data_IF_879561897851
#
_entry.id   IF_879561897851
#
_cell.length_a   1.000
_cell.length_b   1.000
_cell.length_c   1.000
_cell.angle_alpha   90.00
_cell.angle_beta   90.00
_cell.angle_gamma   90.00
#
_symmetry.space_group_name_H-M   'P 1'
#
loop_
_entity.id
_entity.type
_entity.pdbx_description
1 polymer ?
#
# COMPACT_ATOMS: atom_id res chain seq x y z
N UNK A 1 52.95 -64.05 -34.31
CA UNK A 1 53.16 -62.95 -34.78
C UNK A 1 51.76 -62.36 -34.65
N UNK A 2 51.79 -61.08 -33.39
CA UNK A 2 50.23 -60.14 -33.16
C UNK A 2 49.72 -59.68 -34.45
N UNK A 3 47.99 -59.93 -34.01
CA UNK A 3 46.88 -59.41 -34.77
C UNK A 3 46.65 -58.07 -35.35
N UNK A 4 46.48 -57.69 -36.43
CA UNK A 4 46.03 -55.73 -36.53
C UNK A 4 45.15 -55.80 -36.53
N UNK A 5 44.62 -54.68 -35.66
CA UNK A 5 43.51 -53.70 -35.80
C UNK A 5 43.10 -52.94 -36.62
N UNK A 6 42.01 -53.15 -37.37
CA UNK A 6 40.98 -51.93 -38.25
C UNK A 6 39.97 -50.86 -36.77
N UNK A 7 39.93 -49.95 -37.48
CA UNK A 7 39.16 -48.63 -36.63
C UNK A 7 37.78 -48.64 -37.36
N UNK A 8 37.04 -48.16 -36.40
CA UNK A 8 36.28 -47.80 -35.82
C UNK A 8 34.88 -46.70 -37.04
N UNK A 9 33.72 -47.18 -37.31
CA UNK A 9 33.45 -46.08 -38.51
C UNK A 9 32.81 -45.07 -37.65
N UNK A 10 32.34 -43.82 -38.71
CA UNK A 10 31.90 -42.38 -38.38
C UNK A 10 30.42 -42.08 -37.27
N UNK A 11 30.19 -41.37 -36.64
CA UNK A 11 28.68 -40.96 -36.31
C UNK A 11 28.61 -40.18 -37.78
N UNK A 12 26.96 -40.09 -37.80
CA UNK A 12 26.24 -39.12 -38.57
C UNK A 12 26.07 -37.75 -38.08
N UNK A 13 25.55 -36.91 -38.78
CA UNK A 13 25.62 -35.79 -38.40
C UNK A 13 23.89 -35.31 -37.78
N UNK A 14 24.39 -34.62 -36.38
CA UNK A 14 22.70 -34.43 -36.04
C UNK A 14 21.75 -33.28 -36.50
N UNK A 15 20.50 -33.41 -36.96
CA UNK A 15 19.56 -32.86 -37.92
C UNK A 15 19.29 -31.78 -36.81
N UNK A 16 19.17 -30.68 -37.31
CA UNK A 16 18.58 -29.45 -36.62
C UNK A 16 16.62 -29.83 -36.69
N UNK A 17 16.57 -30.06 -35.38
CA UNK A 17 15.06 -30.44 -35.13
C UNK A 17 14.38 -28.77 -34.82
N UNK A 18 13.38 -28.42 -35.83
CA UNK A 18 12.65 -27.78 -36.17
C UNK A 18 11.91 -27.25 -34.91
N UNK A 19 12.05 -25.94 -34.25
CA UNK A 19 10.68 -25.90 -33.51
C UNK A 19 9.21 -26.00 -33.94
N UNK A 20 8.42 -26.29 -33.29
CA UNK A 20 7.10 -26.45 -33.93
C UNK A 20 6.67 -24.82 -33.88
N UNK A 21 5.67 -24.47 -34.79
CA UNK A 21 5.61 -23.12 -34.62
C UNK A 21 4.55 -22.69 -33.68
N UNK A 22 4.56 -21.46 -33.09
CA UNK A 22 3.56 -21.57 -31.87
C UNK A 22 2.39 -21.11 -32.74
N UNK A 23 0.81 -21.73 -31.73
CA UNK A 23 -0.17 -21.63 -32.42
C UNK A 23 -1.14 -20.66 -32.81
N UNK A 24 -1.33 -20.26 -34.04
CA UNK A 24 -2.21 -18.79 -34.48
C UNK A 24 -2.93 -18.66 -33.97
N UNK A 25 -3.20 -18.16 -32.95
CA UNK A 25 -4.72 -18.08 -31.96
C UNK A 25 -4.39 -16.46 -30.82
N UNK A 26 -3.85 -15.79 -31.12
CA UNK A 26 -3.80 -14.70 -30.06
C UNK A 26 -5.48 -14.05 -30.24
N UNK A 27 -5.63 -14.39 -29.01
CA UNK A 27 -6.92 -13.40 -28.43
C UNK A 27 -6.63 -12.05 -28.49
N UNK A 28 -6.57 -11.31 -29.06
CA UNK A 28 -6.47 -9.45 -29.09
C UNK A 28 -7.29 -9.08 -27.84
N UNK A 29 -6.31 -8.93 -26.89
CA UNK A 29 -6.98 -8.26 -25.66
C UNK A 29 -7.02 -6.45 -26.36
N UNK A 30 -8.18 -6.00 -25.72
CA UNK A 30 -8.34 -4.58 -26.34
C UNK A 30 -7.26 -3.58 -26.19
N UNK A 31 -6.38 -3.83 -25.54
CA UNK A 31 -5.61 -2.74 -24.78
C UNK A 31 -4.52 -2.96 -25.99
N UNK A 32 -3.96 -1.12 -27.23
CA UNK A 32 -3.09 -1.33 -27.91
C UNK A 32 -1.63 -1.35 -27.01
N UNK A 33 -0.85 -2.60 -27.56
CA UNK A 33 0.59 -2.62 -26.70
C UNK A 33 0.95 -1.32 -26.93
N UNK A 34 1.74 -0.63 -25.93
CA UNK A 34 2.49 0.33 -26.16
C UNK A 34 3.61 -0.27 -26.27
N UNK A 35 4.58 0.02 -26.93
CA UNK A 35 5.81 -0.35 -27.49
C UNK A 35 6.67 0.84 -26.41
N UNK A 36 7.68 0.18 -25.99
CA UNK A 36 8.54 1.05 -24.99
C UNK A 36 8.56 2.60 -25.63
N UNK A 37 7.94 3.68 -25.04
CA UNK A 37 8.31 4.84 -25.57
C UNK A 37 9.18 5.61 -26.01
N UNK A 38 10.28 5.47 -27.52
CA UNK A 38 11.69 6.46 -27.44
C UNK A 38 11.39 7.72 -26.92
N UNK A 39 12.11 8.24 -25.58
CA UNK A 39 12.16 8.97 -25.16
C UNK A 39 13.29 10.19 -26.27
N UNK A 40 12.01 11.60 -26.95
CA UNK A 40 12.51 12.39 -27.48
C UNK A 40 12.49 13.82 -26.21
N UNK A 41 13.35 14.27 -26.33
CA UNK A 41 13.27 15.80 -25.95
C UNK A 41 13.55 15.97 -24.86
N UNK A 42 14.92 16.09 -24.59
CA UNK A 42 15.28 17.47 -23.48
C UNK A 42 14.62 17.94 -22.31
N UNK A 43 14.45 16.86 -21.31
CA UNK A 43 14.40 17.33 -19.42
C UNK A 43 15.81 18.48 -19.19
N UNK A 44 15.53 20.03 -19.06
CA UNK A 44 16.63 20.23 -18.15
C UNK A 44 16.26 19.77 -17.03
N UNK A 45 17.81 18.65 -17.08
CA UNK A 45 17.69 18.27 -15.38
C UNK A 45 17.89 19.30 -14.43
N UNK A 46 17.21 19.27 -13.21
CA UNK A 46 17.86 19.68 -12.37
C UNK A 46 19.19 19.21 -11.73
N UNK A 47 19.96 19.30 -11.17
CA UNK A 47 21.26 18.66 -10.68
C UNK A 47 20.50 17.17 -10.09
N UNK A 48 21.45 16.39 -9.82
CA UNK A 48 21.00 15.39 -9.05
C UNK A 48 21.41 15.58 -7.98
N UNK A 49 20.65 15.71 -6.64
CA UNK A 49 21.17 15.88 -5.30
C UNK A 49 21.35 14.17 -5.01
N UNK A 50 23.12 14.13 -5.10
CA UNK A 50 23.75 13.55 -4.85
C UNK A 50 23.56 12.45 -3.58
N UNK A 51 22.98 11.41 -4.06
CA UNK A 51 22.66 10.07 -3.08
C UNK A 51 23.72 10.02 -1.97
N UNK A 52 23.06 10.14 -0.61
CA UNK A 52 24.07 9.87 0.05
C UNK A 52 24.73 8.41 0.23
N UNK A 53 26.12 8.18 0.44
CA UNK A 53 26.65 7.09 0.51
C UNK A 53 25.98 6.33 1.96
N UNK A 54 25.32 5.26 1.46
CA UNK A 54 24.74 4.03 2.45
C UNK A 54 26.19 3.68 3.12
N UNK A 55 26.35 3.89 4.53
CA UNK A 55 27.05 3.18 5.67
C UNK A 55 26.54 1.68 5.78
N UNK A 56 27.12 1.09 6.58
CA UNK A 56 26.91 -0.33 6.55
C UNK A 56 26.31 -0.75 7.27
N UNK A 57 25.18 -0.17 7.82
CA UNK A 57 23.96 -0.14 8.61
C UNK A 57 22.78 0.24 8.11
N UNK A 58 22.72 0.83 7.24
CA UNK A 58 20.98 1.62 6.35
C UNK A 58 20.95 2.45 7.02
N UNK A 59 21.44 2.99 7.83
CA UNK A 59 21.05 4.57 8.38
C UNK A 59 21.58 5.64 7.00
N UNK A 60 20.86 6.27 6.66
CA UNK A 60 21.15 7.52 5.62
C UNK A 60 21.84 8.81 6.76
N UNK A 61 23.11 8.93 6.81
CA UNK A 61 23.95 9.37 7.24
C UNK A 61 23.33 11.44 7.20
N UNK A 62 22.63 11.37 6.09
CA UNK A 62 21.72 12.78 6.17
C UNK A 62 20.63 12.17 7.25
N UNK A 63 19.78 11.74 6.81
CA UNK A 63 18.78 11.50 8.25
C UNK A 63 19.42 11.66 9.86
N UNK A 64 20.58 10.91 10.12
CA UNK A 64 20.81 11.06 11.54
C UNK A 64 21.24 12.52 11.44
N UNK A 65 22.02 13.30 10.72
CA UNK A 65 22.04 14.80 10.84
C UNK A 65 21.16 15.71 11.23
N UNK A 66 20.21 14.95 10.32
CA UNK A 66 18.87 16.05 10.52
C UNK A 66 18.14 15.92 11.94
N UNK A 67 18.08 14.28 12.09
CA UNK A 67 17.51 14.10 13.32
C UNK A 67 17.97 14.82 14.83
N UNK A 68 19.35 14.76 14.77
CA UNK A 68 20.42 15.53 15.82
C UNK A 68 20.45 16.82 15.97
N UNK A 69 19.92 17.09 14.46
CA UNK A 69 19.51 18.65 14.53
C UNK A 69 17.94 19.31 15.28
N UNK A 70 17.21 17.91 14.69
CA UNK A 70 16.12 18.49 15.66
C UNK A 70 15.87 18.15 16.84
N UNK A 71 16.54 17.17 17.46
CA UNK A 71 17.19 16.93 19.23
C UNK A 71 17.43 17.99 19.39
N UNK A 72 18.75 18.86 18.94
CA UNK A 72 19.25 19.99 19.35
C UNK A 72 18.18 21.06 20.00
N UNK A 73 17.08 21.37 18.53
CA UNK A 73 16.06 22.33 18.67
C UNK A 73 15.05 22.14 19.29
N UNK A 74 15.25 20.91 20.03
CA UNK A 74 13.75 20.71 20.99
C UNK A 74 14.19 20.50 22.43
N UNK A 75 15.75 20.61 22.70
CA UNK A 75 16.58 20.22 23.86
C UNK A 75 16.37 22.02 24.58
N UNK A 76 16.47 22.96 23.43
CA UNK A 76 16.34 24.39 23.53
C UNK A 76 15.10 24.49 24.29
N UNK A 77 13.55 24.08 23.82
CA UNK A 77 12.41 24.29 24.43
C UNK A 77 11.97 23.76 25.31
N UNK A 78 13.28 22.65 25.88
CA UNK A 78 12.57 21.89 27.14
C UNK A 78 12.02 20.59 27.12
N UNK A 79 13.06 19.56 26.46
CA UNK A 79 12.90 18.18 26.04
C UNK A 79 13.12 17.54 27.18
N UNK A 80 12.51 16.39 27.69
CA UNK A 80 12.40 14.89 28.67
C UNK A 80 13.94 15.28 29.08
N UNK A 81 14.29 15.16 30.69
CA UNK A 81 15.69 14.74 31.15
C UNK A 81 16.50 13.50 30.90
N UNK A 82 15.78 12.70 30.22
CA UNK A 82 16.89 10.95 29.89
C UNK A 82 17.95 11.51 28.67
N UNK A 83 17.46 12.31 27.74
CA UNK A 83 17.77 12.40 26.22
C UNK A 83 19.12 13.24 27.15
N UNK A 84 19.59 14.01 27.12
CA UNK A 84 20.06 15.04 27.52
C UNK A 84 21.84 14.27 27.39
N UNK A 85 22.12 13.34 28.38
CA UNK A 85 23.53 12.53 28.70
C UNK A 85 23.55 11.71 27.18
N UNK A 86 22.83 11.21 26.74
CA UNK A 86 22.99 10.69 25.37
C UNK A 86 23.08 11.52 24.15
N UNK A 87 22.60 12.30 24.39
CA UNK A 87 23.06 13.29 23.10
C UNK A 87 24.51 14.08 23.11
N UNK A 88 24.80 14.18 24.55
CA UNK A 88 26.04 14.65 25.01
C UNK A 88 27.25 13.66 24.63
N UNK A 89 26.91 12.53 24.58
CA UNK A 89 28.06 11.56 24.48
C UNK A 89 28.09 11.16 23.10
N UNK A 90 27.21 11.38 22.25
CA UNK A 90 26.86 11.02 20.75
C UNK A 90 27.65 12.24 19.77
N UNK A 91 27.36 13.20 20.53
CA UNK A 91 27.61 14.78 19.29
C UNK A 91 29.21 14.49 18.88
N UNK A 92 30.06 13.77 19.07
CA UNK A 92 31.66 13.67 19.04
C UNK A 92 31.65 12.09 18.23
N UNK A 93 31.06 11.38 17.93
CA UNK A 93 30.98 10.16 17.85
C UNK A 93 30.54 9.72 16.13
N UNK A 94 31.62 9.37 15.46
CA UNK A 94 31.14 8.19 14.33
C UNK A 94 29.79 8.09 14.07
N UNK A 95 29.50 8.15 12.65
CA UNK A 95 28.05 7.89 12.83
C UNK A 95 27.87 6.25 12.68
N UNK A 96 28.50 5.53 12.56
CA UNK A 96 28.89 3.85 13.05
C UNK A 96 28.89 3.47 14.30
N UNK A 97 29.00 4.46 15.72
CA UNK A 97 29.11 4.07 16.35
C UNK A 97 27.83 3.79 17.13
N UNK A 98 27.84 2.95 17.84
CA UNK A 98 26.68 2.42 18.58
C UNK A 98 25.81 3.26 19.54
N UNK A 99 26.81 3.87 20.15
CA UNK A 99 25.63 5.07 20.91
C UNK A 99 25.32 6.00 19.93
N UNK A 100 25.65 6.50 18.55
CA UNK A 100 24.85 6.98 17.86
C UNK A 100 23.32 6.53 17.06
N UNK A 101 23.91 5.20 17.33
CA UNK A 101 22.43 4.02 17.02
C UNK A 101 21.57 4.11 18.15
N UNK A 102 21.99 4.18 19.71
CA UNK A 102 21.07 3.85 20.39
C UNK A 102 20.60 5.37 20.84
N UNK A 103 21.27 6.50 20.28
CA UNK A 103 20.80 7.87 20.65
C UNK A 103 19.23 7.84 19.58
N UNK A 104 19.66 7.28 18.30
CA UNK A 104 18.56 7.09 17.36
C UNK A 104 17.39 6.36 17.66
N UNK A 105 17.90 5.37 18.46
CA UNK A 105 16.37 4.61 18.60
C UNK A 105 15.93 5.08 19.94
N UNK A 106 16.69 6.48 20.76
CA UNK A 106 16.01 6.83 22.16
C UNK A 106 15.51 7.77 21.47
N UNK A 107 15.54 8.51 20.23
CA UNK A 107 15.22 9.81 19.27
C UNK A 107 13.80 8.94 18.42
N UNK A 108 13.71 8.00 18.04
CA UNK A 108 12.67 7.52 17.38
C UNK A 108 11.70 6.84 18.43
N UNK A 109 12.23 6.51 19.54
CA UNK A 109 11.23 6.15 20.87
C UNK A 109 10.77 4.60 20.84
N UNK A 110 11.14 4.04 19.71
CA UNK A 110 10.85 2.27 19.71
C UNK A 110 11.72 1.63 21.10
N UNK A 111 12.44 2.55 21.46
CA UNK A 111 13.23 1.48 23.21
C UNK A 111 13.90 0.13 22.28
N UNK A 112 13.70 -0.56 23.27
CA UNK A 112 13.80 -2.39 23.25
C UNK A 112 13.40 -2.88 21.54
N UNK A 113 12.19 -2.56 21.36
CA UNK A 113 11.68 -3.20 20.12
C UNK A 113 12.25 -2.30 18.84
N UNK A 114 13.25 -0.81 18.65
CA UNK A 114 14.04 -1.14 17.76
C UNK A 114 14.62 -1.31 16.83
N UNK A 115 15.28 -2.19 17.35
CA UNK A 115 16.07 -3.80 15.97
C UNK A 115 15.33 -4.37 15.21
N UNK A 116 13.90 -5.00 15.89
CA UNK A 116 12.65 -5.25 15.17
C UNK A 116 11.98 -4.60 13.98
N UNK A 117 11.94 -3.37 14.48
CA UNK A 117 11.36 -2.27 13.73
C UNK A 117 12.09 -1.79 13.01
N UNK A 118 13.39 -1.73 12.42
CA UNK A 118 14.29 -1.71 11.22
C UNK A 118 14.80 -3.15 10.75
N UNK A 119 14.16 -4.22 11.14
CA UNK A 119 14.67 -5.51 10.47
C UNK A 119 13.92 -5.62 9.18
N UNK A 120 14.84 -5.54 7.75
CA UNK A 120 14.41 -5.72 6.95
C UNK A 120 13.21 -6.76 6.51
N UNK A 121 11.75 -6.54 5.64
CA UNK A 121 10.96 -7.50 5.71
C UNK A 121 10.34 -7.78 6.92
N UNK A 122 10.46 -7.42 7.85
CA UNK A 122 9.21 -7.15 9.32
C UNK A 122 8.42 -6.10 9.26
N UNK A 123 6.75 -6.78 8.56
CA UNK A 123 5.71 -5.62 8.74
C UNK A 123 5.45 -5.31 9.74
N UNK A 124 5.60 -6.12 11.22
CA UNK A 124 4.53 -5.88 11.80
C UNK A 124 5.37 -6.55 13.51
N UNK A 125 5.44 -5.73 14.33
CA UNK A 125 6.29 -5.91 15.83
C UNK A 125 5.15 -5.94 16.92
N UNK A 126 4.95 -6.98 17.60
CA UNK A 126 3.47 -7.20 18.52
C UNK A 126 4.25 -7.73 19.62
N UNK A 127 3.32 -6.92 21.07
CA UNK A 127 4.21 -7.34 22.46
C UNK A 127 2.56 -7.94 22.94
N UNK A 128 2.33 -9.20 23.46
CA UNK A 128 1.43 -9.85 24.49
C UNK A 128 1.34 -9.19 25.66
N UNK A 129 0.24 -9.89 26.07
CA UNK A 129 0.26 -9.40 27.59
C UNK A 129 1.00 -9.65 28.75
N UNK A 130 1.71 -10.95 28.15
CA UNK A 130 2.85 -11.39 28.75
C UNK A 130 4.28 -10.99 29.21
N UNK A 131 4.38 -9.96 28.04
CA UNK A 131 5.22 -8.81 27.32
C UNK A 131 6.73 -9.75 26.46
N UNK A 132 6.10 -10.74 25.83
CA UNK A 132 6.66 -11.71 24.99
C UNK A 132 6.53 -10.77 23.38
N UNK A 133 7.69 -10.88 22.75
CA UNK A 133 7.57 -10.23 21.27
C UNK A 133 7.86 -10.93 20.03
N UNK A 134 6.42 -10.65 19.07
CA UNK A 134 6.31 -11.79 17.75
C UNK A 134 6.85 -10.49 16.87
N UNK A 135 6.94 -10.83 15.78
CA UNK A 135 7.17 -10.12 14.62
C UNK A 135 5.97 -11.06 13.97
N UNK A 136 5.75 -10.12 12.62
CA UNK A 136 5.12 -11.23 11.07
C UNK A 136 5.83 -10.27 9.95
N UNK A 137 6.05 -10.95 8.70
CA UNK A 137 6.56 -10.43 7.57
C UNK A 137 6.37 -11.72 6.54
N UNK A 138 7.14 -11.86 5.65
CA UNK A 138 6.84 -12.53 4.87
C UNK A 138 6.50 -13.99 5.21
N UNK A 139 7.11 -14.39 5.70
CA UNK A 139 7.26 -15.69 6.43
C UNK A 139 5.98 -16.29 7.70
N UNK A 140 5.21 -15.08 7.91
CA UNK A 140 4.29 -15.41 8.91
C UNK A 140 4.80 -15.05 10.05
N UNK A 141 3.72 -14.66 11.36
CA UNK A 141 4.26 -14.74 12.41
C UNK A 141 5.22 -15.36 13.54
N UNK A 142 6.28 -15.29 13.81
CA UNK A 142 6.78 -15.42 14.86
C UNK A 142 7.15 -15.27 16.05
N UNK A 143 7.24 -15.94 17.18
CA UNK A 143 7.76 -15.41 18.47
C UNK A 143 9.24 -14.89 18.58
N UNK A 144 9.72 -14.07 19.16
CA UNK A 144 11.25 -13.73 19.08
C UNK A 144 11.50 -14.32 20.89
N UNK A 145 13.23 -14.28 21.06
CA UNK A 145 13.89 -14.49 22.45
C UNK A 145 13.37 -13.22 23.66
N UNK A 146 13.25 -11.82 23.13
CA UNK A 146 12.79 -10.71 23.43
C UNK A 146 11.47 -10.81 23.95
N UNK A 147 11.98 -10.20 25.40
CA UNK A 147 10.88 -10.27 26.19
C UNK A 147 10.83 -9.13 27.32
N UNK A 148 9.34 -7.86 27.16
CA UNK A 148 9.40 -6.99 27.86
C UNK A 148 8.36 -6.68 29.83
N UNK A 149 9.20 -6.58 30.58
CA UNK A 149 8.66 -6.65 31.56
C UNK A 149 7.26 -5.97 31.73
N UNK A 150 6.74 -6.11 32.82
CA UNK A 150 5.44 -5.11 32.36
C UNK A 150 5.64 -3.80 32.85
N UNK A 151 6.42 -3.23 33.63
CA UNK A 151 6.91 -1.85 33.73
C UNK A 151 7.65 -1.38 31.93
N UNK A 152 8.29 -1.73 31.15
CA UNK A 152 8.97 -1.36 30.24
C UNK A 152 8.19 -1.22 29.47
N UNK A 153 7.36 -2.14 29.36
CA UNK A 153 5.80 -2.03 28.19
C UNK A 153 5.13 -0.93 28.22
N UNK A 154 4.73 -1.11 29.47
CA UNK A 154 3.93 0.40 29.96
C UNK A 154 4.70 1.69 29.53
N UNK A 155 5.70 1.56 30.39
CA UNK A 155 6.56 2.94 29.95
C UNK A 155 6.67 3.29 28.72
N UNK A 156 6.94 2.51 27.84
CA UNK A 156 7.14 2.27 26.36
C UNK A 156 6.22 2.64 25.64
N UNK A 157 4.79 2.18 25.78
CA UNK A 157 3.47 2.55 25.12
C UNK A 157 3.16 3.92 25.69
N UNK A 158 3.34 4.60 27.14
CA UNK A 158 2.74 5.87 27.06
C UNK A 158 3.55 6.65 26.46
N UNK A 159 5.01 6.25 26.56
CA UNK A 159 5.89 7.55 25.97
C UNK A 159 5.68 7.63 24.65
N UNK A 160 5.29 5.83 23.47
CA UNK A 160 4.78 6.54 22.10
C UNK A 160 3.85 7.33 22.01
N UNK A 161 2.83 7.05 22.84
CA UNK A 161 1.50 7.81 22.62
C UNK A 161 2.02 8.87 22.88
N UNK A 162 2.67 9.47 24.26
CA UNK A 162 2.71 10.51 24.40
C UNK A 162 3.52 11.55 23.12
N UNK A 163 4.58 11.25 22.53
CA UNK A 163 5.43 11.62 21.35
C UNK A 163 4.22 11.81 20.49
N UNK A 164 3.26 11.11 20.17
CA UNK A 164 2.62 11.38 18.82
C UNK A 164 0.95 12.85 19.49
N UNK A 165 1.26 13.15 20.65
CA UNK A 165 0.27 13.86 21.24
C UNK A 165 -1.10 13.04 21.33
N UNK A 166 -0.90 12.08 22.50
CA UNK A 166 -2.24 10.78 22.27
C UNK A 166 -1.86 10.83 23.79
N UNK A 167 -2.87 10.75 24.10
CA UNK A 167 -2.85 10.22 26.25
C UNK A 167 -2.87 8.77 26.17
N UNK A 168 -2.27 8.40 26.74
CA UNK A 168 -3.02 6.66 27.38
C UNK A 168 -2.54 6.77 28.69
N UNK A 169 -3.82 6.34 29.48
CA UNK A 169 -3.37 6.11 31.17
C UNK A 169 -4.51 5.11 31.47
N UNK A 170 -4.88 4.76 32.92
CA UNK A 170 -6.18 4.18 33.48
C UNK A 170 -7.55 4.95 32.81
N UNK A 171 -7.57 6.32 32.73
CA UNK A 171 -8.62 6.68 32.19
C UNK A 171 -8.97 6.36 30.67
N UNK A 172 -8.18 6.68 30.17
CA UNK A 172 -7.51 6.78 28.54
C UNK A 172 -6.85 4.92 28.01
N UNK A 173 -7.15 3.71 28.43
CA UNK A 173 -6.62 2.93 28.30
C UNK A 173 -6.34 2.01 26.62
N UNK A 174 -6.90 2.37 25.81
CA UNK A 174 -6.77 2.20 24.66
C UNK A 174 -6.55 3.57 23.56
N UNK A 175 -5.21 3.74 22.94
CA UNK A 175 -4.96 4.41 22.13
C UNK A 175 -4.35 4.35 20.63
N UNK A 176 -4.39 5.19 19.50
CA UNK A 176 -3.57 5.14 18.75
C UNK A 176 -2.79 5.94 17.87
N UNK A 177 -1.71 5.91 17.42
CA UNK A 177 -0.74 6.57 16.62
C UNK A 177 0.19 6.56 15.94
N UNK A 178 0.82 7.56 15.20
CA UNK A 178 1.56 7.26 14.30
C UNK A 178 3.68 7.83 15.33
N UNK A 179 4.48 7.01 15.22
CA UNK A 179 5.83 7.64 15.48
C UNK A 179 6.59 7.35 14.54
N UNK A 180 7.52 8.32 14.14
CA UNK A 180 8.07 7.81 13.36
C UNK A 180 8.07 6.96 11.75
N UNK A 181 6.20 7.52 11.30
CA UNK A 181 6.50 6.45 10.45
C UNK A 181 5.52 5.44 10.79
N UNK A 182 5.71 4.63 11.64
CA UNK A 182 5.06 3.18 12.12
C UNK A 182 3.94 3.50 12.94
N UNK A 183 2.95 2.92 12.43
CA UNK A 183 1.67 2.78 13.47
C UNK A 183 1.64 1.84 14.17
N UNK A 184 1.17 2.62 15.76
CA UNK A 184 1.47 2.30 17.29
C UNK A 184 -0.06 2.01 17.68
N UNK A 185 -0.59 0.85 18.06
CA UNK A 185 -1.41 1.00 18.73
C UNK A 185 -1.01 0.18 20.27
N UNK A 186 -1.71 0.47 21.22
CA UNK A 186 -1.53 0.05 22.51
C UNK A 186 -2.91 -0.01 23.55
N UNK A 187 -2.97 -1.03 24.24
CA UNK A 187 -3.90 -1.27 25.85
C UNK A 187 -3.17 -1.54 26.95
N UNK A 188 -4.06 -0.49 27.89
CA UNK A 188 -3.72 -1.19 29.02
C UNK A 188 -4.31 -1.89 29.69
N UNK A 189 -3.74 -2.39 31.24
CA UNK A 189 -4.88 -3.13 32.03
C UNK A 189 -5.91 -1.92 32.93
N UNK A 190 -7.36 -2.48 33.41
CA UNK A 190 -7.21 -4.05 33.05
C UNK A 190 -7.91 -3.61 31.53
N UNK A 191 -8.16 -3.13 30.83
CA UNK A 191 -8.93 -3.59 29.82
C UNK A 191 -7.88 -4.60 28.80
N UNK A 192 -6.91 -4.86 29.17
CA UNK A 192 -6.20 -5.84 28.49
C UNK A 192 -5.63 -6.79 29.91
N UNK A 193 -6.25 -8.09 29.49
CA UNK A 193 -6.19 -8.84 30.95
C UNK A 193 -4.89 -9.92 31.54
N UNK A 194 -4.04 -9.38 30.61
CA UNK A 194 -2.60 -10.08 30.96
C UNK A 194 -1.33 -9.53 31.18
N UNK A 195 -1.81 -7.66 30.74
CA UNK A 195 -0.48 -6.60 30.66
C UNK A 195 -0.71 -5.68 29.43
N UNK A 196 0.66 -4.93 29.88
CA UNK A 196 0.19 -3.73 28.24
C UNK A 196 0.40 -4.39 26.82
N UNK A 197 -0.44 -3.99 26.26
CA UNK A 197 -0.77 -4.87 24.40
C UNK A 197 -0.19 -3.53 23.60
N UNK A 198 1.04 -4.10 23.02
CA UNK A 198 1.48 -3.27 21.71
C UNK A 198 1.82 -3.70 20.16
N UNK A 199 1.06 -3.27 19.36
CA UNK A 199 1.11 -3.71 17.97
C UNK A 199 1.72 -2.80 16.92
N UNK A 200 2.74 -2.55 16.57
CA UNK A 200 3.83 -1.88 15.47
C UNK A 200 3.38 -2.38 14.30
N UNK A 201 2.86 -1.55 13.08
CA UNK A 201 3.10 -1.85 11.78
C UNK A 201 3.89 -0.82 11.12
N UNK A 202 4.83 -0.95 10.51
CA UNK A 202 5.73 -0.82 9.84
C UNK A 202 5.65 -0.61 8.51
N UNK A 203 5.72 1.08 7.90
CA UNK A 203 5.18 1.38 6.79
C UNK A 203 6.55 0.38 6.07
N UNK A 204 6.12 0.27 4.43
CA UNK A 204 7.61 -0.67 3.77
C UNK A 204 7.68 0.97 3.16
N UNK A 205 9.65 0.20 3.28
CA UNK A 205 10.62 1.38 2.88
C UNK A 205 10.62 2.35 1.92
N UNK A 206 9.58 1.07 0.46
CA UNK A 206 9.76 2.04 -0.95
C UNK A 206 8.44 1.27 -1.54
N UNK A 207 7.91 1.88 -2.02
CA UNK A 207 6.48 1.43 -2.74
C UNK A 207 6.84 0.88 -3.73
N UNK A 208 7.00 -0.96 -4.32
CA UNK A 208 7.00 -1.27 -5.62
C UNK A 208 6.68 -0.71 -6.46
N UNK A 209 7.30 -0.54 -7.64
CA UNK A 209 6.63 -0.51 -9.25
C UNK A 209 5.19 -1.34 -9.79
N UNK A 210 4.53 -1.06 -10.47
CA UNK A 210 3.51 -1.72 -11.12
C UNK A 210 4.26 -3.04 -12.07
N UNK A 211 5.24 -2.41 -12.01
CA UNK A 211 6.38 -3.70 -13.21
C UNK A 211 6.91 -4.94 -12.19
N UNK A 212 7.47 -4.63 -11.08
CA UNK A 212 8.14 -5.29 -9.92
C UNK A 212 6.89 -6.17 -9.20
N UNK A 213 5.44 -5.57 -9.12
CA UNK A 213 4.65 -6.48 -8.56
C UNK A 213 4.21 -6.98 -9.50
N UNK A 214 3.97 -6.94 -11.12
CA UNK A 214 3.74 -7.97 -12.01
C UNK A 214 4.36 -8.63 -12.25
N UNK A 215 5.91 -8.70 -12.06
CA UNK A 215 6.24 -9.84 -12.28
C UNK A 215 6.50 -11.17 -11.55
N UNK A 216 5.69 -11.02 -10.18
CA UNK A 216 5.29 -12.09 -9.49
C UNK A 216 3.45 -12.58 -9.36
N UNK A 217 3.39 -12.04 -10.35
CA UNK A 217 1.71 -11.90 -10.31
C UNK A 217 1.48 -13.13 -11.25
N UNK A 218 0.32 -14.20 -10.89
CA UNK A 218 -0.24 -14.87 -12.32
C UNK A 218 -0.57 -13.90 -13.51
N UNK A 219 0.09 -14.35 -14.79
CA UNK A 219 -0.35 -13.77 -15.64
C UNK A 219 0.02 -12.08 -15.82
N UNK A 220 0.76 -11.70 -14.88
CA UNK A 220 0.95 -10.22 -14.67
C UNK A 220 1.05 -9.56 -15.67
N UNK A 221 2.02 -9.77 -16.66
CA UNK A 221 2.07 -8.58 -17.61
C UNK A 221 0.82 -8.23 -18.73
N UNK A 222 -0.31 -8.77 -18.10
CA UNK A 222 -2.03 -8.89 -18.90
C UNK A 222 -2.52 -8.02 -17.65
N UNK A 223 -2.29 -8.07 -16.37
CA UNK A 223 -2.55 -7.34 -15.12
C UNK A 223 -2.21 -6.30 -15.38
N UNK A 224 -0.89 -5.71 -15.49
CA UNK A 224 0.11 -4.43 -15.79
C UNK A 224 -0.57 -3.62 -16.85
N UNK A 225 -0.85 -4.54 -17.84
CA UNK A 225 -1.34 -4.03 -18.90
C UNK A 225 -2.94 -3.23 -19.01
N UNK A 226 -3.41 -4.13 -18.46
CA UNK A 226 -4.82 -3.64 -17.72
C UNK A 226 -4.66 -2.78 -16.76
N UNK A 227 -4.45 -2.65 -15.82
CA UNK A 227 -3.96 -1.49 -14.89
C UNK A 227 -3.07 0.06 -15.36
N UNK A 228 -2.51 0.11 -16.02
CA UNK A 228 -1.90 0.63 -16.99
C UNK A 228 -2.74 1.89 -18.14
N UNK A 229 -3.99 0.22 -18.65
CA UNK A 229 -4.61 1.53 -19.44
C UNK A 229 -6.24 1.99 -18.78
N UNK A 230 -6.28 1.39 -17.18
CA UNK A 230 -7.20 1.92 -16.24
C UNK A 230 -6.94 3.44 -15.82
N UNK A 231 -5.19 3.33 -15.62
CA UNK A 231 -4.30 4.61 -15.41
C UNK A 231 -4.79 5.67 -16.39
N UNK A 232 -4.55 5.28 -17.56
CA UNK A 232 -4.07 6.25 -18.88
C UNK A 232 -5.45 6.69 -19.01
N UNK A 233 -6.57 5.96 -19.28
CA UNK A 233 -8.18 6.30 -19.95
C UNK A 233 -8.82 7.26 -18.44
N UNK A 234 -8.14 7.32 -17.16
CA UNK A 234 -8.62 8.01 -15.95
C UNK A 234 -9.83 7.41 -15.61
N UNK A 235 -10.01 6.30 -15.78
CA UNK A 235 -10.95 5.30 -15.21
C UNK A 235 -11.14 5.60 -13.75
N UNK A 236 -12.24 5.50 -13.01
CA UNK A 236 -12.77 5.59 -11.92
C UNK A 236 -12.81 4.04 -11.56
N UNK A 237 -11.59 3.69 -10.55
CA UNK A 237 -11.28 2.24 -9.80
C UNK A 237 -11.77 2.63 -8.21
N UNK A 238 -12.37 1.16 -7.75
CA UNK A 238 -12.54 0.94 -6.91
C UNK A 238 -11.81 -0.48 -6.22
N UNK A 239 -10.77 -0.49 -5.34
CA UNK A 239 -9.84 -1.88 -5.18
C UNK A 239 -10.30 -2.15 -3.73
N UNK A 240 -10.64 -3.52 -4.38
CA UNK A 240 -11.40 -4.28 -3.30
C UNK A 240 -10.44 -5.34 -2.72
N UNK A 241 -10.92 -6.01 -1.66
CA UNK A 241 -10.02 -7.11 -1.08
C UNK A 241 -9.95 -7.49 0.72
N UNK A 242 -9.35 -8.43 1.20
CA UNK A 242 -9.50 -8.44 2.51
C UNK A 242 -8.13 -7.53 2.93
N UNK A 243 -8.31 -7.27 4.42
CA UNK A 243 -7.40 -6.87 5.20
C UNK A 243 -5.96 -7.67 4.73
N UNK A 244 -5.06 -6.96 4.74
CA UNK A 244 -3.60 -7.16 4.28
C UNK A 244 -3.75 -7.90 2.68
N UNK A 245 -4.77 -7.56 2.10
CA UNK A 245 -4.33 -8.38 0.47
C UNK A 245 -3.64 -7.44 0.10
N UNK A 246 -2.91 -5.98 0.06
CA UNK A 246 -2.73 -5.32 -0.75
C UNK A 246 -2.89 -4.40 -1.55
N UNK A 247 -4.22 -4.14 -0.79
CA UNK A 247 -5.00 -2.96 -1.71
C UNK A 247 -4.07 -1.77 -2.18
N UNK A 248 -3.67 -0.95 -0.72
CA UNK A 248 -3.49 -0.05 -0.81
C UNK A 248 -1.71 0.24 -1.39
N UNK A 249 -1.24 -0.68 -1.30
CA UNK A 249 0.34 -1.20 -2.18
C UNK A 249 0.09 -1.09 -3.56
N UNK A 250 -0.92 -2.16 -4.33
CA UNK A 250 -1.19 -1.71 -5.67
C UNK A 250 -1.56 -0.80 -6.45
N UNK A 251 -2.64 -0.02 -5.73
CA UNK A 251 -3.09 1.39 -5.68
C UNK A 251 -1.97 2.07 -5.63
N UNK A 252 -0.77 2.32 -4.83
CA UNK A 252 0.49 3.58 -4.60
C UNK A 252 1.05 2.99 -6.04
N UNK A 253 1.01 1.98 -6.12
CA UNK A 253 2.22 1.42 -7.59
C UNK A 253 1.24 1.60 -9.27
N UNK A 254 0.23 1.41 -9.06
CA UNK A 254 -0.71 1.95 -10.26
C UNK A 254 -0.81 3.73 -10.15
N UNK A 255 -0.95 3.95 -9.42
CA UNK A 255 -0.88 5.74 -9.03
C UNK A 255 0.69 6.84 -9.47
N UNK A 256 1.28 5.70 -9.30
CA UNK A 256 3.22 5.79 -9.53
C UNK A 256 2.80 6.09 -11.81
N UNK A 257 1.66 5.29 -12.12
CA UNK A 257 1.80 5.50 -13.86
C UNK A 257 1.22 6.45 -13.90
N UNK A 258 0.91 7.49 -13.08
CA UNK A 258 0.18 8.48 -13.39
C UNK A 258 0.51 9.82 -14.57
N UNK A 259 0.26 10.36 -15.41
CA UNK A 259 1.60 11.09 -15.97
C UNK A 259 1.87 12.17 -15.03
N UNK A 260 3.08 12.74 -14.95
CA UNK A 260 3.80 13.29 -14.26
C UNK A 260 3.38 15.02 -14.10
N UNK A 261 2.52 15.44 -14.89
CA UNK A 261 1.68 16.94 -14.87
C UNK A 261 0.52 16.75 -14.06
N UNK A 262 -0.37 15.64 -13.83
CA UNK A 262 -1.09 15.24 -12.82
C UNK A 262 -0.64 15.65 -11.31
N UNK A 263 -2.09 16.15 -10.93
CA UNK A 263 -1.77 16.56 -9.45
C UNK A 263 -3.03 15.55 -9.02
N UNK A 264 -2.42 14.70 -7.82
CA UNK A 264 -3.04 13.40 -6.85
C UNK A 264 -3.13 14.11 -5.77
N UNK A 265 -4.30 13.87 -5.48
CA UNK A 265 -4.67 14.35 -3.86
C UNK A 265 -5.06 12.87 -3.29
N UNK A 266 -4.57 12.65 -2.15
CA UNK A 266 -4.60 11.41 -1.44
C UNK A 266 -5.35 11.97 -0.20
N UNK A 267 -6.72 11.39 0.02
CA UNK A 267 -6.94 11.30 1.03
C UNK A 267 -7.00 10.25 2.14
N UNK A 268 -6.90 9.75 3.50
CA UNK A 268 -6.46 9.31 4.22
C UNK A 268 -6.97 8.39 5.67
N UNK A 269 -7.47 8.23 6.41
CA UNK A 269 -7.98 8.04 7.88
C UNK A 269 -6.27 8.09 8.94
N UNK A 270 -5.35 7.32 7.78
CA UNK A 270 -3.82 7.09 8.08
C UNK A 270 -3.12 6.94 7.58
N UNK A 271 -2.18 7.97 6.88
CA UNK A 271 -1.50 7.92 5.95
C UNK A 271 -0.50 6.24 5.60
N UNK A 272 -0.77 5.97 4.19
CA UNK A 272 -0.41 4.29 3.89
C UNK A 272 0.07 4.53 2.57
N UNK A 273 -0.55 5.30 1.14
CA UNK A 273 -0.27 4.88 0.16
C UNK A 273 0.57 6.10 -0.28
N UNK A 274 1.72 6.15 -0.70
CA UNK A 274 2.82 6.67 -1.12
C UNK A 274 2.99 6.01 -2.77
N UNK A 275 2.63 6.95 -3.88
CA UNK A 275 2.74 6.85 -5.00
C UNK A 275 4.26 7.54 -5.30
N UNK A 276 4.59 6.82 -5.94
CA UNK A 276 6.11 7.54 -7.05
C UNK A 276 5.54 8.19 -7.86
N UNK A 277 5.09 9.73 -7.60
CA UNK A 277 4.84 10.39 -8.47
C UNK A 277 5.38 12.10 -8.17
N UNK A 278 5.93 12.85 -8.96
CA UNK A 278 5.82 14.17 -8.44
C UNK A 278 4.97 14.96 -7.66
N UNK A 279 4.03 14.94 -7.90
CA UNK A 279 3.04 15.97 -7.43
C UNK A 279 1.75 15.25 -6.68
N UNK A 280 2.51 14.40 -5.65
CA UNK A 280 1.33 13.95 -4.62
C UNK A 280 0.85 14.98 -3.46
N UNK A 281 -0.08 15.35 -3.07
CA UNK A 281 -0.95 15.70 -1.62
C UNK A 281 -1.62 15.25 -0.96
N UNK A 282 -0.79 14.55 0.55
CA UNK A 282 -1.35 14.11 1.21
C UNK A 282 -2.49 14.42 2.29
N UNK A 283 -3.73 14.27 2.24
CA UNK A 283 -4.65 14.59 3.66
C UNK A 283 -4.61 13.39 4.33
N UNK A 284 -4.21 13.62 5.67
CA UNK A 284 -4.88 12.51 6.67
C UNK A 284 -6.00 13.16 8.00
N UNK A 285 -6.62 12.03 8.24
CA UNK A 285 -7.81 12.31 9.32
C UNK A 285 -7.10 12.91 10.70
N UNK A 286 -7.97 13.60 11.20
CA UNK A 286 -7.49 13.73 12.97
C UNK A 286 -8.50 13.57 13.54
N UNK A 287 -7.68 12.41 14.34
CA UNK A 287 -8.70 12.54 15.67
C UNK A 287 -9.27 13.54 16.57
N UNK A 288 -9.87 13.99 17.26
CA UNK A 288 -10.42 14.68 18.45
C UNK A 288 -9.32 14.82 19.37
N UNK A 289 -8.69 16.04 19.89
CA UNK A 289 -7.66 15.91 21.06
C UNK A 289 -8.61 15.33 22.56
N UNK A 290 -7.38 15.53 23.42
CA UNK A 290 -8.23 14.86 25.34
C UNK A 290 -9.25 15.42 25.36
N UNK A 291 -10.00 16.64 24.64
CA UNK A 291 -11.35 17.58 25.08
C UNK A 291 -11.91 17.11 24.49
N UNK A 292 -11.96 16.40 22.99
CA UNK A 292 -13.16 16.28 22.12
C UNK A 292 -13.06 17.52 20.89
N UNK A 293 -12.29 17.89 20.92
CA UNK A 293 -12.07 18.71 20.07
C UNK A 293 -11.35 18.57 18.90
N UNK A 294 -11.41 19.50 17.75
CA UNK A 294 -11.14 19.40 16.52
C UNK A 294 -10.58 18.16 15.92
N UNK A 295 -11.84 17.16 15.99
CA UNK A 295 -11.86 15.91 14.83
C UNK A 295 -11.91 17.00 13.35
N UNK A 296 -11.04 15.82 12.53
CA UNK A 296 -11.35 16.16 11.05
C UNK A 296 -11.23 14.89 10.60
N UNK A 297 -12.77 14.34 10.24
CA UNK A 297 -12.97 13.27 9.42
C UNK A 297 -13.02 13.33 7.86
N UNK A 298 -12.90 11.97 7.26
CA UNK A 298 -12.73 11.36 5.81
C UNK A 298 -13.53 11.80 5.28
N UNK A 299 -14.92 12.32 5.13
CA UNK A 299 -15.51 12.96 4.50
C UNK A 299 -15.72 14.52 4.46
N UNK A 300 -15.24 15.28 5.27
CA UNK A 300 -14.70 16.40 5.32
C UNK A 300 -13.20 16.99 4.62
N UNK A 301 -12.12 16.03 4.68
CA UNK A 301 -11.43 15.78 4.07
C UNK A 301 -11.39 15.76 2.25
N UNK A 302 -12.26 14.74 1.54
CA UNK A 302 -13.06 14.68 0.71
C UNK A 302 -13.62 15.85 -0.03
N UNK A 303 -14.25 16.41 0.68
CA UNK A 303 -14.86 18.19 0.47
C UNK A 303 -14.36 18.65 0.03
N UNK A 304 -12.60 18.55 1.04
CA UNK A 304 -11.61 20.01 0.77
C UNK A 304 -10.52 19.40 -0.37
N UNK A 305 -10.20 17.87 -0.13
CA UNK A 305 -10.04 17.89 -1.66
C UNK A 305 -10.40 17.94 -3.03
N UNK A 306 -11.66 18.08 -3.10
CA UNK A 306 -12.02 19.06 -4.65
C UNK A 306 -12.01 20.38 -4.71
N UNK A 307 -11.71 21.09 -3.70
CA UNK A 307 -10.89 22.37 -3.43
C UNK A 307 -10.02 22.53 -4.00
N UNK A 308 -8.87 21.65 -4.35
CA UNK A 308 -7.43 21.68 -4.14
C UNK A 308 -6.94 21.23 -5.59
N UNK A 309 -7.94 21.50 -6.48
CA UNK A 309 -7.93 20.99 -8.15
C UNK A 309 -7.16 19.39 -8.12
N UNK A 310 -7.68 18.62 -7.44
CA UNK A 310 -7.05 17.22 -8.41
C UNK A 310 -7.13 16.67 -9.45
N UNK A 311 -6.05 16.64 -10.23
CA UNK A 311 -6.79 16.07 -11.72
C UNK A 311 -7.07 14.13 -11.60
N UNK A 312 -6.32 13.40 -9.92
CA UNK A 312 -6.46 12.64 -9.12
C UNK A 312 -6.92 12.67 -7.84
N UNK A 313 -8.36 12.00 -7.21
CA UNK A 313 -8.65 11.85 -6.10
C UNK A 313 -8.73 10.53 -5.48
N UNK A 314 -8.00 10.32 -4.69
CA UNK A 314 -8.00 8.95 -3.72
C UNK A 314 -7.97 8.91 -2.68
N UNK A 315 -8.56 8.13 -2.43
CA UNK A 315 -9.47 7.74 -1.08
C UNK A 315 -8.51 6.40 -0.35
N UNK A 316 -7.89 6.37 0.63
CA UNK A 316 -7.31 5.33 1.07
C UNK A 316 -7.93 3.99 1.71
N UNK A 317 -9.21 4.04 2.09
CA UNK A 317 -10.10 2.97 2.85
C UNK A 317 -11.11 3.98 2.78
N UNK A 318 -12.26 3.07 2.47
CA UNK A 318 -13.77 3.52 3.13
C UNK A 318 -14.26 2.14 3.94
N UNK A 319 -14.76 3.07 4.91
CA UNK A 319 -15.25 1.87 5.91
C UNK A 319 -16.66 2.07 6.56
N UNK A 320 -16.99 3.35 6.20
CA UNK A 320 -18.39 3.91 6.35
C UNK A 320 -19.08 4.62 5.77
N UNK A 321 -20.14 5.90 6.79
CA UNK A 321 -20.89 7.12 5.91
C UNK A 321 -20.17 8.16 5.09
N UNK A 322 -18.72 7.88 4.90
CA UNK A 322 -18.10 8.87 3.74
C UNK A 322 -18.18 8.58 2.43
N UNK A 323 -18.43 7.12 2.43
CA UNK A 323 -18.73 6.76 1.05
C UNK A 323 -19.71 7.24 0.10
N UNK A 324 -20.68 8.15 0.81
CA UNK A 324 -21.54 9.02 0.22
C UNK A 324 -20.77 10.22 0.05
N UNK A 325 -20.00 10.74 0.45
CA UNK A 325 -19.43 12.30 -0.19
C UNK A 325 -18.21 11.35 -1.15
N UNK A 326 -18.06 10.26 -0.93
CA UNK A 326 -16.44 9.95 -1.90
C UNK A 326 -17.78 9.86 -3.76
N UNK A 327 -18.81 8.84 -3.36
CA UNK A 327 -19.62 8.46 -4.86
C UNK A 327 -20.24 9.93 -5.06
N UNK A 328 -20.27 10.98 -4.27
CA UNK A 328 -20.90 12.09 -4.70
C UNK A 328 -19.49 13.20 -5.98
N UNK A 329 -18.26 12.74 -4.86
CA UNK A 329 -17.21 13.52 -5.31
C UNK A 329 -17.15 12.21 -6.66
N UNK A 330 -17.10 11.58 -7.10
CA UNK A 330 -17.04 10.67 -8.18
C UNK A 330 -17.43 10.95 -9.20
N UNK A 331 -19.28 11.35 -9.09
CA UNK A 331 -20.03 12.35 -10.35
C UNK A 331 -19.34 14.08 -10.15
N UNK A 332 -18.65 14.92 -9.62
CA UNK A 332 -19.02 16.14 -9.53
C UNK A 332 -17.20 16.41 -10.57
N UNK A 333 -17.16 15.41 -11.73
CA UNK A 333 -16.64 15.87 -12.73
C UNK A 333 -14.96 15.49 -12.17
N UNK A 334 -14.50 14.64 -11.16
CA UNK A 334 -13.29 14.10 -11.35
C UNK A 334 -12.83 13.03 -11.41
N UNK A 335 -12.39 13.31 -12.82
CA UNK A 335 -11.92 11.51 -13.31
C UNK A 335 -10.74 11.07 -12.99
N UNK A 336 -10.81 9.72 -13.01
CA UNK A 336 -9.54 8.77 -12.50
C UNK A 336 -9.36 9.09 -11.00
N UNK A 337 -10.28 8.88 -10.27
CA UNK A 337 -10.25 8.41 -9.07
C UNK A 337 -10.09 7.16 -8.51
N UNK A 338 -9.69 7.13 -7.59
CA UNK A 338 -9.12 5.70 -7.00
C UNK A 338 -9.47 5.30 -5.68
N UNK A 339 -10.83 4.31 -5.05
CA UNK A 339 -10.35 4.24 -3.87
C UNK A 339 -10.53 2.32 -3.34
N UNK A 340 -10.23 2.63 -1.94
CA UNK A 340 -9.84 1.46 -1.38
C UNK A 340 -11.18 0.65 -0.86
N UNK A 341 -11.69 -0.50 -0.55
CA UNK A 341 -12.90 -1.30 0.24
C UNK A 341 -12.70 -2.70 0.56
N UNK A 342 -13.14 -2.61 1.89
CA UNK A 342 -13.00 -4.22 2.39
C UNK A 342 -14.11 -5.08 1.84
N UNK A 343 -14.11 -6.00 1.07
CA UNK A 343 -15.52 -7.12 0.35
C UNK A 343 -13.93 -8.27 -0.05
N UNK A 344 -15.12 -9.49 0.53
CA UNK A 344 -14.71 -10.95 0.01
C UNK A 344 -14.39 -11.24 -1.45
N UNK A 345 -15.00 -10.70 -1.96
CA UNK A 345 -15.45 -10.73 -3.80
C UNK A 345 -15.72 -9.15 -4.11
N UNK A 346 -15.42 -9.04 -5.59
CA UNK A 346 -15.80 -8.22 -6.37
C UNK A 346 -17.65 -7.94 -6.36
N UNK A 347 -18.23 -9.03 -6.54
CA UNK A 347 -19.72 -8.93 -6.70
C UNK A 347 -20.54 -8.50 -5.18
N UNK A 348 -19.33 -8.54 -4.29
CA UNK A 348 -20.04 -8.28 -3.01
C UNK A 348 -20.02 -6.89 -2.94
N UNK A 349 -19.54 -5.89 -3.58
CA UNK A 349 -19.05 -4.64 -3.50
C UNK A 349 -20.35 -3.69 -3.19
N UNK A 350 -21.60 -4.00 -4.54
CA UNK A 350 -22.48 -3.53 -4.57
C UNK A 350 -22.98 -3.32 -2.98
N UNK A 351 -23.09 -4.36 -2.53
CA UNK A 351 -23.77 -4.79 -0.80
C UNK A 351 -23.34 -3.78 0.13
N UNK A 352 -21.68 -3.92 -0.15
CA UNK A 352 -21.05 -3.34 1.00
C UNK A 352 -20.90 -1.35 0.59
N UNK A 353 -21.33 -0.91 -0.43
CA UNK A 353 -21.20 0.33 -0.60
C UNK A 353 -23.12 0.67 0.14
N UNK A 354 -24.02 -0.33 -0.33
CA UNK A 354 -25.02 -0.03 0.22
C UNK A 354 -24.91 -0.01 1.83
N UNK A 355 -24.17 -0.86 2.42
CA UNK A 355 -24.18 -0.82 3.74
C UNK A 355 -23.30 0.55 4.64
N UNK A 356 -23.00 0.79 3.50
CA UNK A 356 -21.40 2.22 4.25
C UNK A 356 -22.55 3.22 3.83
N UNK A 357 -23.46 3.42 2.99
CA UNK A 357 -24.02 4.57 2.58
C UNK A 357 -25.31 4.53 3.48
N UNK A 358 -25.94 3.44 3.54
CA UNK A 358 -27.23 3.62 4.68
C UNK A 358 -26.89 4.25 5.91
N UNK A 359 -25.74 4.32 6.41
CA UNK A 359 -25.05 5.05 7.47
C UNK A 359 -25.14 6.63 7.51
N UNK A 360 -25.01 6.93 6.02
CA UNK A 360 -25.27 8.39 5.76
C UNK A 360 -26.96 8.97 5.23
N UNK A 361 -27.75 7.92 5.62
CA UNK A 361 -29.12 7.70 5.10
C UNK A 361 -29.36 7.81 3.74
N UNK A 362 -28.78 7.37 2.89
CA UNK A 362 -29.05 7.27 1.44
C UNK A 362 -29.97 5.71 1.50
N UNK A 363 -30.61 5.47 0.38
CA UNK A 363 -31.68 4.73 -0.19
C UNK A 363 -30.41 3.52 -1.42
N UNK A 364 -30.86 2.51 -0.80
CA UNK A 364 -30.21 1.80 -2.13
C UNK A 364 -30.38 1.97 -3.38
N UNK A 365 -31.51 2.41 -3.73
CA UNK A 365 -31.59 2.99 -5.16
C UNK A 365 -30.68 4.65 -5.51
N UNK A 366 -30.66 4.88 -4.38
CA UNK A 366 -29.23 6.26 -4.14
C UNK A 366 -27.77 6.13 -4.80
N UNK A 367 -27.58 4.68 -3.64
CA UNK A 367 -26.31 4.41 -3.76
C UNK A 367 -26.14 3.54 -5.43
N UNK A 368 -26.95 2.69 -5.67
CA UNK A 368 -26.96 2.09 -6.98
C UNK A 368 -26.64 3.42 -8.44
N UNK A 369 -27.41 4.39 -8.49
CA UNK A 369 -27.72 5.32 -9.50
C UNK A 369 -26.30 5.63 -9.75
N UNK A 370 -25.77 6.13 -8.22
CA UNK A 370 -24.27 7.03 -8.20
C UNK A 370 -23.10 6.11 -8.25
N UNK A 371 -23.46 5.22 -7.63
CA UNK A 371 -22.54 3.94 -8.29
C UNK A 371 -22.08 3.78 -9.21
N UNK A 372 -23.12 3.39 -9.86
CA UNK A 372 -23.54 3.04 -12.02
C UNK A 372 -22.89 4.40 -12.79
N UNK A 373 -23.09 5.72 -12.24
CA UNK A 373 -22.47 6.66 -13.00
C UNK A 373 -20.96 7.44 -12.40
N UNK A 374 -20.80 6.99 -10.86
CA UNK A 374 -19.55 7.31 -10.69
C UNK A 374 -18.09 6.37 -11.20
N UNK A 375 -18.45 5.20 -11.18
CA UNK A 375 -17.62 3.92 -10.68
C UNK A 375 -17.36 2.97 -12.13
N UNK A 376 -16.17 3.51 -12.48
CA UNK A 376 -15.99 2.90 -13.98
C UNK A 376 -15.65 0.99 -13.86
N UNK A 377 -14.89 0.53 -12.81
CA UNK A 377 -14.43 -0.65 -12.72
C UNK A 377 -14.23 -0.63 -11.00
N UNK A 378 -14.59 -2.77 -10.64
CA UNK A 378 -13.65 -2.63 -9.52
C UNK A 378 -12.71 -4.03 -9.67
N UNK A 379 -11.79 -3.52 -9.15
CA UNK A 379 -10.57 -4.79 -9.16
C UNK A 379 -10.27 -5.06 -7.65
N UNK A 380 -10.38 -6.81 -7.94
CA UNK A 380 -10.20 -7.10 -6.44
C UNK A 380 -8.93 -7.76 -6.58
N UNK A 381 -8.47 -7.71 -5.58
CA UNK A 381 -7.68 -8.33 -4.97
C UNK A 381 -7.20 -9.85 -3.98
N UNK A 382 -6.62 -10.86 -4.29
CA UNK A 382 -6.66 -11.50 -3.22
C UNK A 382 -5.11 -11.58 -2.85
N UNK A 383 -5.08 -12.36 -1.56
CA UNK A 383 -3.78 -13.35 -0.67
C UNK A 383 -3.75 -14.59 -0.77
N UNK A 384 -3.03 -15.68 -1.89
CA UNK A 384 -3.39 -17.02 -1.95
C UNK A 384 -1.91 -17.67 -2.11
N UNK A 385 -1.98 -19.01 -2.34
CA UNK A 385 -1.11 -19.95 -2.64
C UNK A 385 -0.26 -19.15 -3.80
N UNK A 386 -0.32 -18.34 -4.63
CA UNK A 386 0.16 -17.62 -5.97
C UNK A 386 0.98 -15.58 -4.52
N UNK A 387 0.66 -15.47 -3.63
CA UNK A 387 0.68 -14.60 -2.70
C UNK A 387 -0.45 -13.05 -2.99
N UNK A 388 0.46 -11.91 -3.19
CA UNK A 388 -0.87 -11.14 -3.39
C UNK A 388 -0.87 -10.68 -4.76
N UNK A 389 -2.35 -10.69 -5.33
CA UNK A 389 -2.32 -10.49 -7.10
C UNK A 389 -3.92 -10.12 -7.47
N UNK A 390 -4.19 -9.58 -8.30
CA UNK A 390 -5.35 -9.00 -9.06
C UNK A 390 -6.20 -10.72 -9.30
N UNK A 391 -7.24 -10.85 -8.81
CA UNK A 391 -8.18 -11.99 -9.21
C UNK A 391 -9.40 -11.83 -9.94
N UNK A 392 -9.51 -10.40 -10.15
CA UNK A 392 -10.79 -9.95 -10.90
C UNK A 392 -10.68 -8.82 -11.27
N UNK A 393 -11.19 -8.15 -12.40
CA UNK A 393 -12.07 -7.06 -12.85
C UNK A 393 -13.19 -7.18 -13.19
N UNK A 394 -13.88 -6.13 -12.25
CA UNK A 394 -15.46 -6.51 -12.99
C UNK A 394 -15.75 -5.15 -13.08
N UNK A 395 -17.02 -4.65 -14.11
CA UNK A 395 -17.46 -3.57 -14.49
C UNK A 395 -18.96 -3.44 -13.78
N UNK A 396 -19.52 -2.02 -14.02
CA UNK A 396 -21.00 -2.17 -13.33
C UNK A 396 -21.59 -2.68 -14.60
N UNK A 397 -23.04 -3.27 -14.70
CA UNK A 397 -23.80 -3.97 -15.58
C UNK A 397 -24.77 -2.85 -16.30
N UNK A 398 -24.43 -2.68 -17.59
CA UNK A 398 -25.20 -1.72 -18.21
C UNK A 398 -26.67 -2.17 -18.13
N UNK A 399 -27.15 -3.53 -18.02
CA UNK A 399 -28.29 -4.40 -18.21
C UNK A 399 -29.23 -4.68 -16.63
N UNK A 400 -28.35 -4.29 -15.90
CA UNK A 400 -28.72 -4.39 -14.46
C UNK A 400 -29.83 -3.56 -13.90
N UNK A 401 -30.80 -3.79 -13.12
CA UNK A 401 -31.85 -2.95 -12.63
C UNK A 401 -31.30 -2.87 -11.25
N UNK A 402 -30.40 -1.78 -11.11
CA UNK A 402 -29.64 -1.33 -9.83
C UNK A 402 -27.96 -0.76 -10.29
N UNK A 403 -27.02 -1.46 -9.10
CA UNK A 403 -25.70 -1.85 -9.46
C UNK A 403 -25.26 -3.05 -9.04
N UNK A 404 -25.16 -3.90 -10.18
CA UNK A 404 -24.31 -5.17 -10.44
C UNK A 404 -22.85 -5.17 -10.94
N UNK A 405 -22.35 -6.24 -10.86
CA UNK A 405 -21.09 -6.14 -11.54
C UNK A 405 -20.82 -7.22 -12.72
N UNK A 406 -20.15 -7.04 -13.78
CA UNK A 406 -19.57 -8.20 -14.57
C UNK A 406 -18.73 -8.38 -14.63
N UNK A 407 -17.74 -9.49 -14.56
CA UNK A 407 -16.90 -9.85 -14.49
C UNK A 407 -15.92 -9.59 -16.12
N UNK A 408 -15.19 -8.97 -16.55
CA UNK A 408 -14.07 -8.06 -17.90
C UNK A 408 -12.91 -9.28 -17.49
N UNK A 409 -12.04 -9.17 -16.33
CA UNK A 409 -10.90 -10.30 -16.15
C UNK A 409 -11.39 -10.89 -14.80
N UNK A 410 -10.83 -11.98 -15.11
CA UNK A 410 -11.21 -13.38 -13.89
C UNK A 410 -9.64 -14.41 -13.94
N UNK A 411 -8.89 -14.04 -12.90
CA UNK A 411 -8.14 -15.42 -12.94
C UNK A 411 -8.81 -16.44 -12.59
N UNK A 412 -8.66 -17.18 -13.06
CA UNK A 412 -9.04 -19.13 -12.77
C UNK A 412 -7.61 -19.78 -12.09
N UNK A 413 -8.02 -20.22 -10.98
CA UNK A 413 -6.64 -21.28 -10.79
C UNK A 413 -7.02 -22.66 -11.93
N UNK A 414 -5.81 -23.37 -11.98
CA UNK A 414 -5.83 -24.25 -13.07
C UNK A 414 -6.04 -25.62 -11.84
N UNK A 415 -5.46 -26.65 -12.43
CA UNK A 415 -5.32 -27.94 -12.30
C UNK A 415 -3.72 -28.42 -12.37
N UNK A 416 -3.11 -28.82 -11.17
CA UNK A 416 -1.56 -29.17 -11.84
C UNK A 416 -1.35 -28.94 -13.07
N UNK A 417 -1.66 -29.77 -13.96
CA UNK A 417 -1.54 -30.04 -15.47
C UNK A 417 -2.06 -28.85 -16.04
N UNK A 418 -2.94 -27.91 -15.51
CA UNK A 418 -3.28 -26.89 -17.23
C UNK A 418 -2.72 -25.68 -16.53
N UNK A 419 -2.28 -25.06 -15.37
CA UNK A 419 -2.19 -24.22 -14.89
C UNK A 419 -2.98 -23.10 -14.98
N UNK A 420 -2.74 -22.19 -14.03
CA UNK A 420 -4.17 -21.34 -13.80
C UNK A 420 -3.64 -20.29 -14.68
N UNK A 421 -4.86 -19.65 -15.15
CA UNK A 421 -4.76 -18.59 -16.02
C UNK A 421 -6.07 -17.69 -15.98
N UNK A 422 -6.37 -16.49 -16.25
CA UNK A 422 -6.96 -15.57 -16.66
C UNK A 422 -7.62 -14.96 -17.59
N UNK A 423 -9.08 -15.02 -17.58
CA UNK A 423 -9.86 -15.05 -18.68
C UNK A 423 -11.01 -14.08 -19.00
N UNK A 424 -11.30 -13.32 -20.16
CA UNK A 424 -11.96 -12.94 -20.67
C UNK A 424 -13.19 -12.95 -19.60
N UNK A 425 -14.07 -11.89 -19.52
CA UNK A 425 -15.41 -12.38 -19.25
C UNK A 425 -16.84 -11.55 -19.85
N UNK A 426 -17.57 -11.67 -19.88
CA UNK A 426 -18.63 -10.32 -20.05
C UNK A 426 -18.73 -8.95 -20.31
N UNK A 427 -18.23 -8.52 -19.15
CA UNK A 427 -18.15 -7.21 -18.63
C UNK A 427 -16.93 -6.65 -19.86
N UNK A 428 -15.67 -7.51 -20.88
CA UNK A 428 -14.93 -7.00 -21.55
C UNK A 428 -15.27 -6.05 -22.24
N UNK A 429 -16.76 -5.90 -23.10
CA UNK A 429 -17.01 -4.90 -23.94
C UNK A 429 -17.58 -3.50 -23.70
N UNK A 430 -18.29 -3.80 -22.11
CA UNK A 430 -18.67 -2.63 -21.02
C UNK A 430 -17.71 -1.97 -20.64
N UNK A 431 -16.44 -2.51 -20.67
CA UNK A 431 -15.26 -1.81 -20.26
C UNK A 431 -14.41 -1.31 -20.98
N UNK A 432 -14.69 -1.54 -22.26
CA UNK A 432 -13.99 -0.77 -23.80
C UNK A 432 -14.95 0.30 -23.63
N UNK A 433 -16.20 0.38 -24.04
CA UNK A 433 -17.20 1.61 -23.41
C UNK A 433 -16.90 2.50 -23.06
N UNK A 434 -16.69 2.20 -21.31
CA UNK A 434 -16.51 2.82 -20.76
C UNK A 434 -15.32 4.06 -20.51
N UNK A 435 -13.90 3.40 -21.15
CA UNK A 435 -12.79 3.66 -21.22
C UNK A 435 -12.37 4.49 -22.24
N UNK A 436 -13.11 3.88 -23.47
CA UNK A 436 -13.20 5.16 -24.64
C UNK A 436 -13.89 6.52 -24.43
N UNK A 437 -15.03 6.23 -23.78
CA UNK A 437 -15.75 7.37 -22.88
C UNK A 437 -14.76 8.31 -22.14
N UNK A 438 -14.14 8.26 -21.56
CA UNK A 438 -12.91 8.69 -20.77
C UNK A 438 -12.00 9.72 -21.41
N UNK A 439 -11.20 8.69 -22.55
CA UNK A 439 -10.28 9.19 -22.97
C UNK A 439 -10.14 10.66 -24.10
N UNK A 440 -11.49 10.47 -24.31
CA UNK A 440 -11.68 11.69 -25.23
C UNK A 440 -12.57 12.99 -24.61
N UNK A 441 -12.31 13.38 -23.19
CA UNK A 441 -12.96 14.61 -22.52
C UNK A 441 -11.18 14.76 -22.01
#
# INVERSE_FOLDING_TARGET
MRPFVPAAPARPPRGRRRRPAPPEGGRRFPWPRTGPAEPGRTQVAAPPLAAPAAGPDGLDAAVVRRRVAEARASAADGAEPPLAPLIAEALDAPIDDPRVAALVDELDGFGPLAPWVRTPGVTDVLVDGAGAVWTDGDGGLVRRPDRLDPETARALAVRLLHRAGRRLDVAVPLADARVGGVRVHAVLPPVSGGGTLLSLRIPAATTPSLAALADGWPDGALWADALEALVRDRATVLVSGATGAGKTTLLSAALGRVPGDERIVVVEDTAEAAPDHPHVVALQCRAANAEGAGEVGLAELVRHALRMRPDRLVVGECRGAEVADVLTALNTGHQGAWGTLHANAAAEVPARLTAMASLAGWRPETVAAQARAGVDAVLHIARDGHGRHPVELAVPDPRADGFALLPALTWRPGTEATGGRTVEGPGMPALATRLAGRSGR
#
